data_IF_775659697684
#
_entry.id   IF_775659697684
#
_cell.length_a   1.000
_cell.length_b   1.000
_cell.length_c   1.000
_cell.angle_alpha   90.00
_cell.angle_beta   90.00
_cell.angle_gamma   90.00
#
_symmetry.space_group_name_H-M   'P 1'
#
loop_
_entity.id
_entity.type
_entity.pdbx_description
1 polymer ?
#
# COMPACT_ATOMS: atom_id res chain seq x y z
N UNK A 1 -31.25 5.30 -68.08
CA UNK A 1 -29.65 5.69 -66.72
C UNK A 1 -28.97 4.14 -66.99
N UNK A 2 -27.78 3.88 -67.03
CA UNK A 2 -27.44 2.94 -67.47
C UNK A 2 -26.25 2.79 -66.29
N UNK A 3 -26.02 1.55 -66.03
CA UNK A 3 -24.92 0.62 -65.35
C UNK A 3 -23.34 0.87 -65.46
N UNK A 4 -22.68 1.33 -64.26
CA UNK A 4 -21.34 0.91 -64.67
C UNK A 4 -20.78 1.02 -62.75
N UNK A 5 -20.51 -0.70 -63.23
CA UNK A 5 -19.44 -1.32 -62.34
C UNK A 5 -17.74 -0.77 -62.63
N UNK A 6 -17.01 -0.01 -61.35
CA UNK A 6 -15.96 0.04 -61.25
C UNK A 6 -15.17 -0.94 -60.44
N UNK A 7 -14.68 -1.81 -61.14
CA UNK A 7 -13.59 -3.00 -60.03
C UNK A 7 -12.09 -2.45 -60.22
N UNK A 8 -11.16 -2.63 -59.30
CA UNK A 8 -9.91 -2.79 -59.43
C UNK A 8 -8.81 -1.07 -58.88
N UNK A 9 -7.86 -1.52 -58.58
CA UNK A 9 -7.02 -2.62 -58.32
C UNK A 9 -6.65 -2.64 -56.49
N UNK A 10 -6.52 -3.84 -55.91
CA UNK A 10 -5.90 -4.83 -54.43
C UNK A 10 -4.28 -3.72 -54.42
N UNK A 11 -3.82 -3.45 -53.35
CA UNK A 11 -2.33 -3.59 -52.86
C UNK A 11 -2.10 -2.25 -51.75
N UNK A 12 -1.75 -2.32 -50.66
CA UNK A 12 -0.55 -3.43 -50.02
C UNK A 12 -0.28 -3.16 -49.02
N UNK A 13 0.52 -3.54 -48.02
CA UNK A 13 1.41 -3.19 -46.57
C UNK A 13 0.66 -2.63 -45.32
N UNK A 14 0.47 -4.11 -44.10
CA UNK A 14 -0.12 -3.20 -43.16
C UNK A 14 1.05 -2.63 -42.85
N UNK A 15 0.90 -2.02 -41.45
CA UNK A 15 1.48 -1.47 -40.28
C UNK A 15 0.71 -1.76 -38.91
N UNK A 16 1.15 -2.80 -38.59
CA UNK A 16 0.79 -2.69 -37.10
C UNK A 16 1.76 -1.94 -36.16
N UNK A 17 1.35 -0.86 -36.65
CA UNK A 17 2.22 0.22 -35.10
C UNK A 17 2.25 -0.20 -34.15
N UNK A 18 3.27 -0.63 -33.97
CA UNK A 18 4.23 -0.52 -32.17
C UNK A 18 3.22 -0.69 -31.28
N UNK A 19 3.34 -2.75 -31.02
CA UNK A 19 3.85 -3.33 -29.57
C UNK A 19 4.22 -2.20 -28.93
N UNK A 20 3.71 -1.27 -28.13
CA UNK A 20 4.41 -0.52 -26.93
C UNK A 20 4.97 -1.39 -25.66
N UNK A 21 6.13 -2.58 -25.74
CA UNK A 21 6.35 -3.02 -25.11
C UNK A 21 7.43 -2.15 -24.58
N UNK A 22 7.40 -1.44 -23.34
CA UNK A 22 8.36 -0.42 -22.57
C UNK A 22 7.58 0.00 -21.73
N UNK A 23 6.90 -0.55 -20.95
CA UNK A 23 6.53 0.87 -20.06
C UNK A 23 6.14 0.07 -18.50
N UNK A 24 6.19 -1.09 -18.34
CA UNK A 24 5.85 -2.20 -16.95
C UNK A 24 6.86 -1.98 -15.75
N UNK A 25 8.20 -1.72 -15.64
CA UNK A 25 8.78 -1.77 -14.38
C UNK A 25 8.91 -0.55 -13.78
N UNK A 26 8.26 0.52 -14.29
CA UNK A 26 8.78 1.71 -12.99
C UNK A 26 7.38 2.10 -13.17
N UNK A 27 6.07 1.69 -13.57
CA UNK A 27 4.74 1.71 -12.65
C UNK A 27 4.70 1.05 -11.07
N UNK A 28 4.75 -0.21 -11.93
CA UNK A 28 5.31 -1.63 -10.62
C UNK A 28 6.05 -0.79 -9.15
N UNK A 29 7.37 -1.03 -9.59
CA UNK A 29 7.70 -0.03 -9.17
C UNK A 29 7.60 0.96 -7.23
N UNK A 30 6.50 2.00 -8.50
CA UNK A 30 6.09 3.15 -7.57
C UNK A 30 5.18 2.78 -6.84
N UNK A 31 4.05 1.86 -7.14
CA UNK A 31 3.07 1.75 -6.51
C UNK A 31 3.11 0.32 -5.72
N UNK A 32 4.53 -0.61 -5.53
CA UNK A 32 4.62 -1.25 -4.48
C UNK A 32 5.29 -0.20 -3.28
N UNK A 33 6.14 0.74 -3.87
CA UNK A 33 6.76 2.02 -3.13
C UNK A 33 5.90 2.60 -2.23
N UNK A 34 4.09 3.42 -2.71
CA UNK A 34 3.41 4.08 -2.16
C UNK A 34 2.50 3.42 -1.33
N UNK A 35 2.55 1.57 -1.66
CA UNK A 35 1.87 0.53 -0.52
C UNK A 35 2.95 0.53 0.66
N UNK A 36 3.75 0.60 0.96
CA UNK A 36 4.46 0.28 1.49
C UNK A 36 4.92 1.93 2.54
N UNK A 37 4.94 2.88 1.95
CA UNK A 37 4.82 4.24 2.77
C UNK A 37 2.96 4.52 3.68
N UNK A 38 2.28 3.63 3.24
CA UNK A 38 1.16 3.69 3.43
C UNK A 38 0.99 2.37 4.58
N UNK A 39 1.51 1.53 4.42
CA UNK A 39 1.60 0.80 5.57
C UNK A 39 2.33 0.89 6.75
N UNK A 40 3.47 1.90 6.46
CA UNK A 40 4.02 2.44 7.62
C UNK A 40 3.58 3.55 8.44
N UNK A 41 2.60 4.29 7.43
CA UNK A 41 1.70 5.52 8.00
C UNK A 41 0.60 5.02 8.90
N UNK A 42 -0.22 4.11 8.64
CA UNK A 42 -0.61 3.24 9.61
C UNK A 42 -0.43 2.56 10.68
N UNK A 43 0.87 2.27 10.50
CA UNK A 43 1.44 1.55 11.71
C UNK A 43 2.08 2.84 13.05
N UNK A 44 2.48 3.72 12.40
CA UNK A 44 2.83 5.01 12.88
C UNK A 44 1.71 5.63 13.68
N UNK A 45 0.42 5.66 13.25
CA UNK A 45 -0.58 6.24 13.75
C UNK A 45 -1.17 5.65 14.82
N UNK A 46 -1.11 4.02 14.82
CA UNK A 46 -1.45 2.89 15.75
C UNK A 46 -0.93 3.22 16.85
N UNK A 47 0.60 3.08 16.49
CA UNK A 47 1.53 3.41 17.89
C UNK A 47 1.72 4.84 18.42
N UNK A 48 1.45 5.54 17.83
CA UNK A 48 0.94 7.26 18.41
C UNK A 48 -0.05 7.20 19.50
N UNK A 49 -1.03 6.51 18.59
CA UNK A 49 -2.58 5.67 20.04
C UNK A 49 -1.83 5.16 20.85
N UNK A 50 -1.10 4.26 20.43
CA UNK A 50 -0.82 3.37 21.92
C UNK A 50 -0.16 4.05 22.94
N UNK A 51 0.65 5.12 22.79
CA UNK A 51 1.34 6.15 23.87
C UNK A 51 0.09 7.04 24.45
N UNK A 52 -0.64 7.30 23.86
CA UNK A 52 -1.71 8.35 24.37
C UNK A 52 -2.10 7.44 25.36
N UNK A 53 -2.88 6.03 24.99
CA UNK A 53 -3.71 5.22 25.91
C UNK A 53 -2.68 4.36 27.26
N UNK A 54 -2.10 4.28 26.60
CA UNK A 54 -1.03 3.93 27.88
C UNK A 54 -0.93 5.23 29.34
N UNK A 55 -0.33 6.55 28.55
CA UNK A 55 -0.30 7.65 29.41
C UNK A 55 -1.18 7.68 29.90
N UNK A 56 -2.66 7.56 29.40
CA UNK A 56 -4.25 7.40 30.11
C UNK A 56 -4.32 6.68 31.48
N UNK A 57 -3.89 5.25 31.04
CA UNK A 57 -3.80 4.44 31.95
C UNK A 57 -3.10 4.05 33.09
N UNK A 58 -1.90 4.79 32.77
CA UNK A 58 -0.80 5.23 33.88
C UNK A 58 -1.48 6.23 34.78
N UNK A 59 -1.81 7.76 34.00
CA UNK A 59 -2.73 8.18 34.91
C UNK A 59 -3.60 8.23 35.62
N UNK A 60 -4.56 6.96 34.93
CA UNK A 60 -5.66 6.07 35.97
C UNK A 60 -5.46 5.82 37.04
N UNK A 61 -4.56 4.96 36.81
CA UNK A 61 -3.71 4.12 37.90
C UNK A 61 -3.37 4.83 39.16
N UNK A 62 -2.66 5.99 38.80
CA UNK A 62 -1.95 7.01 39.68
C UNK A 62 -3.02 7.11 40.60
N UNK A 63 -4.36 7.60 39.92
CA UNK A 63 -5.23 8.60 40.62
C UNK A 63 -5.88 7.64 41.28
N UNK A 64 -6.36 6.19 40.90
CA UNK A 64 -7.46 5.47 41.66
C UNK A 64 -6.86 4.28 42.09
N UNK A 65 -5.68 3.86 41.54
CA UNK A 65 -4.71 2.21 42.38
C UNK A 65 -5.11 1.02 41.38
N UNK A 66 -6.16 1.55 40.07
CA UNK A 66 -6.36 0.63 39.94
C UNK A 66 -5.83 0.93 37.98
N UNK A 67 -5.26 -0.47 37.25
CA UNK A 67 -5.67 0.10 36.03
C UNK A 67 -7.09 -0.18 35.05
N UNK A 68 -7.30 0.30 33.85
CA UNK A 68 -8.74 0.61 33.37
C UNK A 68 -8.55 -0.66 32.61
N UNK A 69 -9.71 -1.44 32.41
CA UNK A 69 -10.20 -2.52 31.92
C UNK A 69 -10.08 -2.65 30.80
N UNK A 70 -9.68 -2.15 29.48
CA UNK A 70 -9.30 -1.82 28.20
C UNK A 70 -7.72 -1.75 28.18
N UNK A 71 -7.36 -1.82 28.94
CA UNK A 71 -5.74 -1.66 28.81
C UNK A 71 -4.98 -2.76 28.10
N UNK A 72 -4.97 -4.10 29.06
CA UNK A 72 -4.90 -5.39 27.81
C UNK A 72 -4.96 -5.37 26.49
N UNK A 73 -6.52 -5.28 26.17
CA UNK A 73 -7.19 -5.08 24.65
C UNK A 73 -6.34 -3.93 23.72
N UNK A 74 -5.88 -2.87 24.69
CA UNK A 74 -5.16 -1.57 24.15
C UNK A 74 -3.71 -1.99 23.94
N UNK A 75 -3.01 -2.51 24.93
CA UNK A 75 -1.41 -3.41 24.21
C UNK A 75 -1.65 -4.34 23.72
N UNK A 76 -2.58 -5.12 23.47
CA UNK A 76 -2.66 -6.40 22.24
C UNK A 76 -2.79 -5.64 20.35
N UNK A 77 -3.52 -4.71 20.68
CA UNK A 77 -3.68 -3.54 19.72
C UNK A 77 -2.20 -3.26 19.12
N UNK A 78 -1.27 -2.68 20.03
CA UNK A 78 -0.03 -2.44 19.87
C UNK A 78 0.98 -3.30 19.35
N UNK A 79 0.95 -4.49 20.23
CA UNK A 79 1.83 -5.89 19.46
C UNK A 79 1.50 -6.25 18.32
N UNK A 80 0.02 -6.00 17.68
CA UNK A 80 -0.35 -6.34 16.46
C UNK A 80 0.30 -5.33 15.40
N UNK A 81 0.08 -3.88 16.08
CA UNK A 81 1.02 -2.33 15.35
C UNK A 81 2.60 -2.73 14.64
N UNK A 82 3.21 -3.21 15.78
CA UNK A 82 4.43 -3.08 16.10
C UNK A 82 4.72 -4.71 14.93
N UNK A 83 4.56 -5.34 15.34
CA UNK A 83 4.67 -6.87 14.17
C UNK A 83 4.25 -6.47 12.64
N UNK A 84 3.31 -5.44 12.54
CA UNK A 84 3.27 -5.11 11.41
C UNK A 84 4.27 -3.84 10.76
N UNK A 85 4.77 -3.14 11.51
CA UNK A 85 5.65 -2.76 11.26
C UNK A 85 7.34 -3.52 11.22
N UNK A 86 7.43 -4.58 11.72
CA UNK A 86 8.89 -5.09 11.60
C UNK A 86 8.60 -5.58 10.03
N UNK A 87 7.48 -6.53 9.78
CA UNK A 87 7.05 -6.68 8.53
C UNK A 87 7.42 -5.95 7.17
N UNK A 88 6.35 -4.72 7.83
CA UNK A 88 7.34 -4.00 6.69
C UNK A 88 8.94 -3.12 6.28
N UNK A 89 9.45 -3.03 7.75
CA UNK A 89 10.93 -2.90 7.58
C UNK A 89 11.26 -4.17 6.96
N UNK A 90 11.33 -5.65 7.32
CA UNK A 90 11.89 -6.62 6.49
C UNK A 90 11.54 -6.65 5.19
N UNK A 91 10.52 -6.24 4.38
CA UNK A 91 9.78 -5.96 3.31
C UNK A 91 11.04 -5.23 2.59
N UNK A 92 11.37 -3.74 3.10
CA UNK A 92 11.81 -2.75 2.54
C UNK A 92 13.68 -3.01 2.88
N UNK A 93 13.88 -4.15 3.50
CA UNK A 93 15.36 -4.30 3.76
C UNK A 93 15.99 -5.71 2.50
N UNK A 94 14.74 -6.34 2.52
CA UNK A 94 15.02 -7.34 1.27
C UNK A 94 14.77 -6.64 0.36
N UNK A 95 14.04 -5.45 -0.28
CA UNK A 95 13.79 -5.28 -1.37
C UNK A 95 15.15 -3.78 -1.55
N UNK A 96 16.15 -3.72 -0.59
CA UNK A 96 17.18 -3.08 -0.81
C UNK A 96 18.80 -3.46 -0.95
N UNK A 97 18.47 -4.72 -0.93
CA UNK A 97 20.08 -5.73 -1.34
C UNK A 97 19.81 -6.42 -2.56
#
# INVERSE_FOLDING_TARGET
MPAAVHDGPVGDRGQPSALRRGAGGSQDGGEQLAELQRELFEARVAVNRAGANLNQAVAQLNVIGDAPVWLVDAVRRVVKAVQRIDAATFRVHDRLR
#
